data_IF_283616218289
#
_entry.id   IF_283616218289
#
_cell.length_a   1.000
_cell.length_b   1.000
_cell.length_c   1.000
_cell.angle_alpha   90.00
_cell.angle_beta   90.00
_cell.angle_gamma   90.00
#
_symmetry.space_group_name_H-M   'P 1'
#
loop_
_entity.id
_entity.type
_entity.pdbx_description
1 polymer ?
#
# COMPACT_ATOMS: atom_id res chain seq x y z
N UNK A 1 17.84 1.23 -22.88
CA UNK A 1 17.47 0.40 -21.90
C UNK A 1 17.89 1.13 -20.67
N UNK A 2 17.06 1.71 -19.81
CA UNK A 2 17.10 2.09 -18.16
C UNK A 2 17.09 0.86 -17.90
N UNK A 3 17.90 0.07 -16.75
CA UNK A 3 18.41 -0.80 -15.98
C UNK A 3 17.23 -0.78 -15.21
N UNK A 4 16.81 -2.14 -15.09
CA UNK A 4 15.72 -2.47 -14.18
C UNK A 4 16.03 -2.06 -12.28
N UNK A 5 15.29 -1.06 -12.14
CA UNK A 5 15.77 -1.10 -10.76
C UNK A 5 15.69 -1.69 -9.91
N UNK A 6 16.87 -1.95 -8.74
CA UNK A 6 16.66 -2.68 -7.69
C UNK A 6 15.34 -2.19 -6.66
N UNK A 7 14.99 -3.37 -5.70
CA UNK A 7 13.96 -2.87 -4.33
C UNK A 7 14.22 -1.48 -4.32
N UNK A 8 15.51 -1.58 -3.40
CA UNK A 8 15.62 -0.48 -2.88
C UNK A 8 15.37 0.94 -2.99
N UNK A 9 15.92 0.86 -4.55
CA UNK A 9 15.83 2.64 -5.74
C UNK A 9 14.28 2.63 -5.78
N UNK A 10 13.64 1.30 -6.09
CA UNK A 10 11.97 1.20 -6.36
C UNK A 10 11.10 2.08 -5.16
N UNK A 11 11.59 1.08 -3.47
CA UNK A 11 11.08 1.35 -2.60
C UNK A 11 11.59 2.78 -2.05
N UNK A 12 11.99 3.45 -2.29
CA UNK A 12 12.98 5.10 -2.34
C UNK A 12 12.20 6.15 -3.29
N UNK A 13 12.21 5.52 -4.64
CA UNK A 13 11.28 5.95 -5.23
C UNK A 13 9.77 6.91 -4.87
N UNK A 14 9.25 5.68 -4.71
CA UNK A 14 8.04 5.10 -4.04
C UNK A 14 7.37 5.94 -2.86
N UNK A 15 8.70 6.01 -1.65
CA UNK A 15 8.82 6.74 -0.84
C UNK A 15 8.62 8.29 -0.86
N UNK A 16 9.51 8.59 -1.98
CA UNK A 16 9.45 10.06 -2.55
C UNK A 16 8.46 10.06 -3.43
N UNK A 17 7.16 9.81 -4.12
CA UNK A 17 6.47 9.78 -4.82
C UNK A 17 7.04 10.13 -6.12
N UNK A 18 7.43 9.44 -6.45
CA UNK A 18 8.54 9.40 -8.04
C UNK A 18 7.34 8.75 -8.62
N UNK A 19 6.85 9.37 -10.04
CA UNK A 19 5.82 8.97 -11.08
C UNK A 19 6.67 7.55 -11.78
N UNK A 20 7.68 8.07 -12.08
CA UNK A 20 8.46 7.07 -12.61
C UNK A 20 8.29 5.83 -12.26
N UNK A 21 8.64 5.42 -10.97
CA UNK A 21 8.80 4.62 -9.72
C UNK A 21 7.37 3.51 -10.00
N UNK A 22 6.10 4.52 -9.91
CA UNK A 22 5.12 3.62 -10.26
C UNK A 22 4.72 3.08 -11.86
N UNK A 23 5.29 3.94 -12.20
CA UNK A 23 4.80 3.49 -13.94
C UNK A 23 5.45 2.46 -14.44
N UNK A 24 7.32 2.58 -13.58
CA UNK A 24 8.02 1.20 -14.22
C UNK A 24 7.45 -0.14 -13.20
N UNK A 25 7.41 -0.23 -12.31
CA UNK A 25 6.53 -1.36 -11.10
C UNK A 25 5.04 -1.63 -11.95
N UNK A 26 4.65 -0.34 -12.45
CA UNK A 26 3.26 -1.03 -13.30
C UNK A 26 3.03 -1.86 -14.38
N UNK A 27 4.14 -1.70 -15.06
CA UNK A 27 4.44 -2.33 -16.30
C UNK A 27 5.71 -3.47 -15.88
N UNK A 28 6.47 -3.71 -14.75
CA UNK A 28 7.20 -5.15 -14.60
C UNK A 28 6.19 -6.21 -13.90
N UNK A 29 5.58 -6.91 -14.52
CA UNK A 29 5.11 -8.41 -14.00
C UNK A 29 5.79 -8.86 -13.41
N UNK A 30 7.27 -8.77 -13.33
CA UNK A 30 8.08 -9.41 -11.99
C UNK A 30 8.25 -8.79 -10.52
N UNK A 31 7.82 -7.68 -10.53
CA UNK A 31 7.84 -6.95 -9.48
C UNK A 31 6.98 -6.90 -8.27
N UNK A 32 5.58 -8.28 -9.12
CA UNK A 32 5.09 -8.42 -7.74
C UNK A 32 5.30 -9.16 -6.51
N UNK A 33 6.41 -10.28 -6.53
CA UNK A 33 7.24 -10.82 -5.46
C UNK A 33 7.86 -9.53 -4.91
N UNK A 34 8.32 -8.36 -5.41
CA UNK A 34 9.17 -6.98 -5.10
C UNK A 34 7.99 -6.33 -4.02
N UNK A 35 7.05 -6.29 -4.83
CA UNK A 35 5.65 -5.64 -3.86
C UNK A 35 5.17 -6.23 -2.57
N UNK A 36 5.09 -7.30 -2.55
CA UNK A 36 4.77 -8.51 -1.32
C UNK A 36 5.80 -8.39 -0.42
N UNK A 37 6.93 -8.03 -0.78
CA UNK A 37 7.93 -8.04 0.07
C UNK A 37 7.99 -6.55 0.92
N UNK A 38 7.63 -5.58 -0.05
CA UNK A 38 7.89 -4.00 0.53
C UNK A 38 6.49 -4.27 1.45
N UNK A 39 5.24 -4.79 1.16
CA UNK A 39 3.84 -5.14 2.10
C UNK A 39 4.72 -6.05 3.34
N UNK A 40 5.30 -6.93 3.55
CA UNK A 40 5.81 -7.94 4.26
C UNK A 40 6.49 -6.89 5.36
N UNK A 41 7.53 -6.00 4.45
CA UNK A 41 8.87 -5.31 5.88
C UNK A 41 7.84 -3.86 6.50
N UNK A 42 6.85 -3.61 5.73
CA UNK A 42 6.03 -2.37 6.41
C UNK A 42 4.80 -3.22 7.40
N UNK A 43 4.12 -4.62 7.26
CA UNK A 43 3.82 -5.39 8.47
C UNK A 43 4.50 -5.57 9.18
N UNK A 44 6.06 -6.22 9.05
CA UNK A 44 7.06 -6.59 10.20
C UNK A 44 7.35 -5.26 10.57
N UNK A 45 7.75 -3.94 10.53
CA UNK A 45 7.94 -2.23 10.96
C UNK A 45 6.82 -1.99 12.18
N UNK A 46 5.46 -2.42 11.30
CA UNK A 46 4.35 -1.66 12.33
C UNK A 46 4.06 -2.98 13.26
N UNK A 47 4.62 -4.52 13.26
CA UNK A 47 4.70 -5.04 14.62
C UNK A 47 5.22 -4.65 15.72
N UNK A 48 6.82 -4.43 15.34
CA UNK A 48 7.90 -4.21 16.35
C UNK A 48 7.76 -2.54 16.66
N UNK A 49 7.00 -1.59 16.31
CA UNK A 49 6.71 -0.87 16.42
C UNK A 49 5.27 -0.49 17.42
N UNK A 50 4.18 -1.36 17.13
CA UNK A 50 3.14 -1.20 17.85
C UNK A 50 2.66 -2.21 18.46
N UNK A 51 3.70 -3.34 18.61
CA UNK A 51 2.72 -4.49 19.21
C UNK A 51 3.31 -5.47 20.43
N UNK A 52 4.21 -5.79 20.70
CA UNK A 52 5.02 -6.16 21.48
C UNK A 52 4.88 -7.84 21.35
N UNK A 53 4.50 -8.34 20.24
CA UNK A 53 3.66 -9.78 20.21
C UNK A 53 4.77 -10.94 20.00
N UNK A 54 5.72 -10.49 19.80
CA UNK A 54 6.87 -11.25 19.64
C UNK A 54 6.90 -12.35 18.18
N UNK A 55 7.58 -12.67 17.30
CA UNK A 55 7.59 -13.52 16.33
C UNK A 55 7.03 -13.68 15.38
N UNK A 56 5.75 -14.76 16.50
CA UNK A 56 4.43 -15.35 15.67
C UNK A 56 3.55 -14.30 15.59
N UNK A 57 3.37 -13.49 16.56
CA UNK A 57 2.55 -12.35 16.01
C UNK A 57 3.31 -11.61 14.85
N UNK A 58 4.27 -11.30 14.92
CA UNK A 58 4.66 -10.91 13.57
C UNK A 58 4.35 -11.95 12.24
N UNK A 59 4.68 -12.86 12.10
CA UNK A 59 4.47 -13.86 10.99
C UNK A 59 3.26 -13.68 10.55
N UNK A 60 1.46 -14.09 11.91
CA UNK A 60 0.39 -13.58 11.32
C UNK A 60 0.17 -12.27 10.90
N UNK A 61 0.74 -10.99 11.50
CA UNK A 61 0.23 -10.27 10.65
C UNK A 61 1.01 -9.96 9.59
N UNK A 62 2.34 -10.40 8.91
CA UNK A 62 2.75 -10.38 7.44
C UNK A 62 1.45 -11.30 6.70
N UNK A 63 1.47 -12.25 6.90
CA UNK A 63 0.33 -12.78 5.92
C UNK A 63 -1.18 -12.48 6.47
N UNK A 64 -1.84 -11.28 6.99
CA UNK A 64 -3.32 -10.86 7.62
C UNK A 64 -2.88 -9.47 6.34
N UNK A 65 -1.99 -9.19 6.40
CA UNK A 65 -1.35 -7.64 5.33
C UNK A 65 -1.15 -8.09 4.01
N UNK A 66 -0.46 -9.19 3.74
CA UNK A 66 -0.75 -9.76 2.41
C UNK A 66 -2.16 -9.77 1.13
N UNK A 67 -2.89 -10.78 2.35
CA UNK A 67 -4.95 -10.58 2.30
C UNK A 67 -5.11 -10.21 2.19
N UNK A 68 -4.88 -8.70 3.05
CA UNK A 68 -5.73 -7.58 3.02
C UNK A 68 -5.44 -6.55 2.20
N UNK A 69 -3.60 -6.57 1.47
CA UNK A 69 -3.49 -5.85 0.39
C UNK A 69 -4.11 -6.08 -0.66
N UNK A 70 -4.01 -7.29 -1.01
CA UNK A 70 -4.23 -8.28 -2.41
C UNK A 70 -6.14 -7.64 -2.45
N UNK A 71 -6.85 -8.06 -1.19
CA UNK A 71 -8.06 -7.66 -0.84
C UNK A 71 -8.32 -6.20 -1.38
N UNK A 72 -7.84 -4.93 -0.88
CA UNK A 72 -7.50 -3.56 -0.88
C UNK A 72 -7.64 -3.47 -2.53
N UNK A 73 -6.27 -3.82 -3.05
CA UNK A 73 -6.14 -3.73 -4.40
C UNK A 73 -7.12 -3.70 -5.53
N UNK A 74 -7.55 -5.06 -5.30
CA UNK A 74 -9.38 -5.79 -5.59
C UNK A 74 -10.19 -5.06 -5.43
N UNK A 75 -10.31 -4.30 -4.73
CA UNK A 75 -11.92 -2.97 -4.45
C UNK A 75 -11.21 -1.84 -5.48
N UNK A 76 -10.14 -1.80 -5.41
CA UNK A 76 -9.25 -0.38 -5.84
C UNK A 76 -9.70 -0.85 -7.43
N UNK A 77 -8.79 -1.71 -7.64
CA UNK A 77 -9.34 -1.92 -9.23
C UNK A 77 -10.81 -2.42 -9.52
N UNK A 78 -11.79 -2.86 -8.90
CA UNK A 78 -12.72 -2.78 -9.15
C UNK A 78 -13.55 -1.48 -9.08
N UNK A 79 -13.31 -0.51 -8.08
CA UNK A 79 -13.93 0.76 -7.98
C UNK A 79 -13.34 1.72 -9.53
N UNK A 80 -12.21 1.58 -9.26
CA UNK A 80 -10.95 2.48 -10.10
C UNK A 80 -11.77 2.10 -11.91
N UNK A 81 -12.09 1.02 -12.23
CA UNK A 81 -11.71 0.99 -13.57
C UNK A 81 -13.47 0.55 -13.75
N UNK A 82 -14.12 0.00 -13.32
CA UNK A 82 -15.51 -0.37 -13.20
C UNK A 82 -16.30 1.03 -13.08
N UNK A 83 -16.01 1.80 -12.00
CA UNK A 83 -16.93 3.47 -11.47
C UNK A 83 -16.48 4.85 -12.46
N UNK A 84 -14.93 4.62 -12.14
CA UNK A 84 -14.68 6.04 -12.83
C UNK A 84 -13.84 5.61 -14.37
N UNK A 85 -13.42 4.35 -14.45
CA UNK A 85 -13.21 4.48 -16.06
C UNK A 85 -11.96 4.45 -16.63
N UNK A 86 -11.17 4.26 -15.19
CA UNK A 86 -9.60 3.89 -15.57
C UNK A 86 -8.94 2.54 -16.24
N UNK A 87 -8.42 2.72 -16.72
CA UNK A 87 -7.91 1.07 -17.59
C UNK A 87 -6.40 0.99 -17.27
N UNK A 88 -6.74 -0.40 -16.35
CA UNK A 88 -5.44 -1.09 -15.90
C UNK A 88 -6.45 -2.49 -15.67
N UNK A 89 -5.31 -3.71 -15.09
CA UNK A 89 -5.28 -4.59 -14.53
C UNK A 89 -5.18 -4.64 -13.22
N UNK A 90 -5.66 -6.07 -12.43
CA UNK A 90 -5.81 -6.32 -10.90
C UNK A 90 -4.14 -5.97 -10.83
N UNK A 91 -3.47 -6.70 -11.70
CA UNK A 91 -1.90 -6.56 -11.26
C UNK A 91 -0.95 -5.34 -10.91
N UNK A 92 -1.32 -4.82 -12.11
CA UNK A 92 -1.03 -3.38 -12.07
C UNK A 92 -0.99 -2.36 -10.90
N UNK A 93 -1.93 -2.20 -10.29
CA UNK A 93 -2.89 -1.78 -9.30
C UNK A 93 -2.62 -2.39 -7.73
N UNK A 94 -1.91 -3.62 -7.62
CA UNK A 94 -1.81 -4.33 -6.67
C UNK A 94 -0.14 -4.17 -6.92
N UNK A 95 0.76 -4.30 -7.77
CA UNK A 95 2.12 -3.70 -7.42
C UNK A 95 2.48 -2.05 -7.18
N UNK A 96 1.85 -1.13 -7.61
CA UNK A 96 1.68 -0.03 -7.04
C UNK A 96 1.36 0.36 -5.87
N UNK A 97 0.05 -0.38 -5.35
CA UNK A 97 -0.23 0.10 -3.70
C UNK A 97 1.10 -1.09 -3.13
N UNK A 98 1.42 -1.84 -3.76
CA UNK A 98 2.48 -2.76 -2.77
C UNK A 98 3.19 -1.72 -2.32
N UNK A 99 4.27 -1.09 -2.99
CA UNK A 99 5.47 -0.52 -3.00
C UNK A 99 4.87 1.37 -2.69
N UNK A 100 3.18 1.81 -3.14
CA UNK A 100 3.14 2.60 -2.07
C UNK A 100 3.29 2.48 -0.08
N UNK A 101 3.49 0.99 0.17
CA UNK A 101 3.24 0.82 1.54
C UNK A 101 4.97 1.01 1.85
N UNK A 102 5.83 1.55 0.81
CA UNK A 102 7.47 2.08 1.39
C UNK A 102 7.38 3.04 2.58
N UNK A 103 6.99 4.23 2.25
CA UNK A 103 7.21 5.18 3.85
C UNK A 103 6.83 4.40 4.96
N UNK A 104 5.70 2.80 5.25
CA UNK A 104 5.34 2.59 6.20
C UNK A 104 6.78 1.66 7.03
N UNK A 105 7.45 1.50 6.36
CA UNK A 105 8.87 0.82 6.85
C UNK A 105 9.60 1.62 7.91
N UNK A 106 8.50 3.27 8.12
CA UNK A 106 9.20 4.16 9.21
C UNK A 106 8.43 3.61 10.02
N UNK A 107 7.26 2.88 10.38
CA UNK A 107 6.24 2.72 11.33
C UNK A 107 7.47 2.52 12.78
N UNK A 108 8.84 1.80 12.32
CA UNK A 108 9.76 1.55 13.66
C UNK A 108 9.77 2.52 14.51
N UNK A 109 9.56 3.89 13.89
CA UNK A 109 9.62 4.82 14.88
C UNK A 109 8.09 4.82 15.95
N UNK A 110 7.76 4.36 15.69
CA UNK A 110 6.14 4.05 16.49
C UNK A 110 6.82 3.81 17.89
N UNK A 111 7.87 3.38 18.40
CA UNK A 111 8.28 2.79 19.64
C UNK A 111 8.72 3.81 20.38
N UNK A 112 8.83 5.00 20.00
CA UNK A 112 9.02 6.28 20.76
C UNK A 112 7.74 6.32 21.35
N UNK A 113 8.41 6.83 23.14
CA UNK A 113 7.32 7.00 24.18
C UNK A 113 7.09 8.33 23.71
N UNK A 114 5.49 8.57 24.11
CA UNK A 114 5.12 9.68 24.07
C UNK A 114 4.69 10.18 22.51
N UNK A 115 5.51 9.68 22.09
CA UNK A 115 5.41 10.47 20.43
C UNK A 115 4.99 9.63 19.59
N UNK A 116 5.28 8.41 19.73
CA UNK A 116 5.03 7.47 18.36
C UNK A 116 3.60 7.55 18.22
N UNK A 117 2.03 8.04 18.16
CA UNK A 117 1.53 8.40 18.09
C UNK A 117 1.24 9.65 16.76
N UNK A 118 2.41 10.61 16.85
CA UNK A 118 2.58 11.72 15.69
C UNK A 118 3.49 10.99 14.90
N UNK A 119 4.09 10.06 14.96
CA UNK A 119 4.92 9.23 14.05
C UNK A 119 3.97 8.46 13.04
N UNK A 120 3.48 8.07 14.17
CA UNK A 120 2.32 6.95 13.34
C UNK A 120 1.31 7.67 12.37
N UNK A 121 0.94 8.95 12.72
CA UNK A 121 0.22 9.68 11.77
C UNK A 121 0.74 10.34 10.31
N UNK A 122 1.98 10.83 10.89
CA UNK A 122 2.77 11.24 9.55
C UNK A 122 2.78 9.84 8.48
N UNK A 123 3.02 8.74 8.84
CA UNK A 123 3.77 7.62 7.86
C UNK A 123 1.97 7.09 7.39
N UNK A 124 1.33 7.31 8.45
CA UNK A 124 -0.19 6.91 7.79
C UNK A 124 -0.42 7.95 6.88
N UNK A 125 -0.38 9.56 6.78
CA UNK A 125 -1.05 10.26 6.31
C UNK A 125 0.20 10.38 4.63
N UNK A 126 1.38 9.88 4.50
CA UNK A 126 2.49 9.24 3.81
C UNK A 126 2.10 8.26 2.54
N UNK A 127 1.61 6.87 3.65
CA UNK A 127 1.20 5.82 2.57
C UNK A 127 0.15 6.41 1.99
N UNK A 128 -1.06 6.80 2.37
CA UNK A 128 -2.31 7.86 2.00
C UNK A 128 -1.46 8.02 0.57
N UNK A 129 -0.91 9.31 0.82
CA UNK A 129 -0.46 9.95 -0.43
C UNK A 129 0.81 9.48 -1.45
N UNK A 130 1.26 8.48 -0.91
CA UNK A 130 1.96 7.50 -2.07
C UNK A 130 1.16 6.09 -2.77
N UNK A 131 -0.18 5.75 -1.96
CA UNK A 131 -0.99 4.81 -2.66
C UNK A 131 -1.99 6.15 -3.72
N UNK A 132 -2.27 7.37 -3.01
CA UNK A 132 -3.18 7.89 -4.27
C UNK A 132 -2.40 8.19 -5.20
N UNK A 133 -0.96 8.40 -5.49
CA UNK A 133 0.12 8.29 -6.16
C UNK A 133 0.00 6.97 -7.66
N UNK A 134 0.32 6.23 -7.03
CA UNK A 134 0.12 4.75 -7.02
C UNK A 134 -0.94 4.79 -7.95
N UNK A 135 -2.55 4.88 -7.45
CA UNK A 135 -3.25 4.75 -7.68
C UNK A 135 -3.58 5.69 -9.19
N UNK A 136 -3.37 6.66 -9.22
CA UNK A 136 -3.08 7.39 -10.03
C UNK A 136 -2.45 6.64 -11.42
N UNK A 137 -1.16 6.27 -11.01
CA UNK A 137 -0.36 5.70 -12.16
C UNK A 137 -1.44 4.75 -12.79
N UNK A 138 -1.72 3.56 -12.01
CA UNK A 138 -1.52 2.57 -12.13
C UNK A 138 -3.27 2.24 -12.70
N UNK A 139 -4.46 3.16 -13.04
CA UNK A 139 -5.28 3.17 -13.44
C UNK A 139 -5.62 4.18 -14.65
N UNK A 140 -4.19 4.80 -14.80
CA UNK A 140 -4.47 6.12 -15.73
C UNK A 140 -5.46 7.13 -15.98
N UNK A 141 -5.93 7.56 -14.40
CA UNK A 141 -6.88 8.57 -13.97
C UNK A 141 -6.42 9.94 -13.72
N UNK A 142 -7.26 10.72 -13.92
CA UNK A 142 -6.99 12.08 -13.28
C UNK A 142 -7.33 12.34 -12.02
N UNK A 143 -6.87 13.24 -10.87
CA UNK A 143 -6.88 13.65 -9.80
C UNK A 143 -8.19 13.29 -9.11
N UNK A 144 -8.84 13.93 -9.61
CA UNK A 144 -10.71 14.11 -9.21
C UNK A 144 -11.03 12.52 -8.65
N UNK A 145 -10.65 11.80 -9.81
CA UNK A 145 -11.11 10.74 -10.15
C UNK A 145 -10.11 9.39 -9.04
N UNK A 146 -9.14 9.57 -9.08
CA UNK A 146 -8.12 9.08 -8.28
C UNK A 146 -8.89 9.38 -6.95
N UNK A 147 -9.24 10.90 -6.33
CA UNK A 147 -9.67 11.23 -5.11
C UNK A 147 -10.90 10.00 -4.36
N UNK A 148 -12.01 10.29 -5.66
CA UNK A 148 -12.95 9.09 -5.64
C UNK A 148 -13.03 7.67 -4.91
N UNK A 149 -11.95 7.22 -6.29
CA UNK A 149 -11.63 5.93 -6.20
C UNK A 149 -10.92 5.36 -4.64
N UNK A 150 -9.78 6.62 -4.16
CA UNK A 150 -9.32 6.19 -2.96
C UNK A 150 -10.67 6.44 -1.49
N UNK A 151 -11.64 7.07 -1.33
CA UNK A 151 -12.83 7.40 -1.28
C UNK A 151 -13.62 6.16 -0.92
N UNK A 152 -14.08 5.92 -1.78
CA UNK A 152 -15.00 4.59 -2.29
C UNK A 152 -14.18 3.61 -2.07
N UNK A 153 -12.95 3.09 -2.27
CA UNK A 153 -12.29 1.72 -2.32
C UNK A 153 -11.94 2.28 -0.71
N UNK A 154 -11.49 2.73 -0.17
CA UNK A 154 -11.04 2.80 1.44
C UNK A 154 -12.42 2.53 2.29
N UNK A 155 -13.33 3.59 2.13
CA UNK A 155 -14.99 3.00 2.90
C UNK A 155 -15.16 1.63 2.63
N UNK A 156 -15.55 1.30 1.38
CA UNK A 156 -15.80 0.01 1.30
C UNK A 156 -14.49 -1.12 1.80
N UNK A 157 -13.58 -1.16 1.93
CA UNK A 157 -12.70 -1.93 2.67
C UNK A 157 -12.61 -1.98 4.28
N UNK A 158 -12.61 -0.33 4.73
CA UNK A 158 -13.20 -0.63 6.15
C UNK A 158 -14.60 -1.04 6.77
N UNK A 159 -15.72 -0.62 5.78
CA UNK A 159 -16.91 -1.64 5.88
C UNK A 159 -16.39 -3.02 5.95
N UNK A 160 -16.08 -3.62 5.00
CA UNK A 160 -16.31 -5.15 5.16
C UNK A 160 -14.64 -5.79 6.02
N UNK A 161 -14.14 -4.50 6.74
CA UNK A 161 -13.27 -5.45 7.26
C UNK A 161 -14.32 -5.29 8.77
N UNK A 162 -14.81 -4.15 9.22
CA UNK A 162 -15.71 -3.58 10.42
C UNK A 162 -16.96 -5.01 10.48
N UNK A 163 -17.35 -5.35 9.17
CA UNK A 163 -18.39 -5.98 9.46
C UNK A 163 -17.83 -7.46 9.98
N UNK A 164 -17.07 -8.01 9.00
CA UNK A 164 -16.03 -8.93 9.32
C UNK A 164 -16.27 -9.33 10.54
N UNK A 165 -15.61 -8.30 11.13
CA UNK A 165 -14.98 -8.56 12.88
C UNK A 165 -16.50 -7.96 13.34
N UNK A 166 -17.67 -7.63 13.07
CA UNK A 166 -19.03 -8.15 14.01
C UNK A 166 -19.67 -9.47 13.85
N UNK A 167 -19.10 -9.98 12.76
CA UNK A 167 -19.97 -11.41 12.59
C UNK A 167 -19.46 -12.93 13.55
N UNK A 168 -18.25 -12.27 14.52
CA UNK A 168 -17.32 -13.70 15.10
C UNK A 168 -16.93 -12.67 16.32
#
# INVERSE_FOLDING_TARGET
MTQSRGLVQRMTGAAFLDIETFEEVEHDETATGQAATVVILMAACQAIGGSGGGIVAAASAGLAALASWAIFAGITYLVGEKVFQGEATWGEVLRTLGFAQAPGVLYLLVIVPFFGWIASLVVSLWVLVAAFVGIRQALDIGNFKTFLTVLVAGGTYVFLQTFLLLLF
#
